data_IF_426454919548
#
_entry.id   IF_426454919548
#
_cell.length_a   1.000
_cell.length_b   1.000
_cell.length_c   1.000
_cell.angle_alpha   90.00
_cell.angle_beta   90.00
_cell.angle_gamma   90.00
#
_symmetry.space_group_name_H-M   'P 1'
#
loop_
_entity.id
_entity.type
_entity.pdbx_description
1 polymer ?
#
# COMPACT_ATOMS: atom_id res chain seq x y z
N UNK A 1 30.63 7.03 41.49
CA UNK A 1 30.85 6.87 39.80
C UNK A 1 29.73 6.95 39.16
N UNK A 2 29.58 8.45 38.82
CA UNK A 2 28.32 8.78 37.49
C UNK A 2 28.27 8.28 36.41
N UNK A 3 27.25 7.43 35.87
CA UNK A 3 27.38 6.84 35.04
C UNK A 3 26.97 8.00 33.88
N UNK A 4 27.52 8.72 33.08
CA UNK A 4 27.21 9.94 31.92
C UNK A 4 25.73 9.29 31.57
N UNK A 5 24.70 10.29 31.69
CA UNK A 5 23.15 10.33 31.20
C UNK A 5 23.46 10.16 29.39
N UNK A 6 22.73 9.42 29.18
CA UNK A 6 22.63 9.05 27.78
C UNK A 6 21.49 10.19 27.35
N UNK A 7 21.92 10.69 26.17
CA UNK A 7 21.24 12.14 26.08
C UNK A 7 19.48 11.69 25.52
N UNK A 8 18.96 12.21 26.55
CA UNK A 8 17.24 12.27 26.27
C UNK A 8 16.81 12.69 25.45
N UNK A 9 17.15 12.99 23.93
CA UNK A 9 16.59 13.36 22.80
C UNK A 9 16.09 12.28 21.69
N UNK A 10 16.80 11.02 21.83
CA UNK A 10 16.49 9.83 21.49
C UNK A 10 15.70 9.14 21.55
N UNK A 11 14.87 8.97 22.82
CA UNK A 11 13.87 8.50 23.52
C UNK A 11 12.74 8.96 23.23
N UNK A 12 12.53 10.08 23.02
CA UNK A 12 11.59 11.08 22.65
C UNK A 12 11.18 10.96 21.74
N UNK A 13 11.84 11.02 20.36
CA UNK A 13 12.04 11.06 18.96
C UNK A 13 11.80 9.49 18.18
N UNK A 14 12.00 8.57 19.04
CA UNK A 14 11.57 6.95 18.66
C UNK A 14 10.23 6.50 19.07
N UNK A 15 9.64 6.97 20.19
CA UNK A 15 8.21 6.82 20.70
C UNK A 15 7.12 7.40 19.61
N UNK A 16 7.71 8.86 19.24
CA UNK A 16 6.98 9.70 18.36
C UNK A 16 6.97 8.86 17.05
N UNK A 17 8.21 8.21 16.73
CA UNK A 17 8.25 7.72 15.45
C UNK A 17 7.49 6.24 15.16
N UNK A 18 7.17 5.60 16.28
CA UNK A 18 6.41 4.49 16.43
C UNK A 18 5.15 4.51 16.17
N UNK A 19 4.49 5.80 16.65
CA UNK A 19 2.89 6.07 16.56
C UNK A 19 2.70 6.76 14.98
N UNK A 20 3.45 7.44 14.84
CA UNK A 20 3.22 8.56 13.77
C UNK A 20 4.13 7.86 12.52
N UNK A 21 4.69 6.77 12.20
CA UNK A 21 5.57 6.33 11.23
C UNK A 21 5.95 5.15 11.54
N UNK A 22 5.58 3.90 11.72
CA UNK A 22 5.94 2.55 11.99
C UNK A 22 7.08 2.14 11.28
N UNK A 23 6.83 2.07 9.77
CA UNK A 23 7.54 1.60 8.91
C UNK A 23 8.67 2.15 9.02
N UNK A 24 9.28 3.27 9.08
CA UNK A 24 10.04 4.14 9.16
C UNK A 24 11.04 3.82 10.61
N UNK A 25 10.20 3.41 11.85
CA UNK A 25 10.68 3.07 13.21
C UNK A 25 11.11 1.42 12.87
N UNK A 26 10.06 0.91 12.21
CA UNK A 26 10.89 -0.38 12.38
C UNK A 26 12.36 -1.11 11.58
N UNK A 27 12.37 -0.26 10.43
CA UNK A 27 13.85 0.13 9.64
C UNK A 27 14.95 0.10 10.31
N UNK A 28 14.64 1.49 11.06
CA UNK A 28 15.87 1.65 12.35
C UNK A 28 15.76 0.61 13.01
N UNK A 29 14.90 0.28 13.83
CA UNK A 29 15.05 -1.05 15.09
C UNK A 29 15.68 -1.67 14.71
N UNK A 30 15.27 -2.33 13.55
CA UNK A 30 16.10 -3.53 12.76
C UNK A 30 17.34 -3.32 12.64
N UNK A 31 18.14 -2.05 12.02
CA UNK A 31 19.09 -2.05 11.63
C UNK A 31 19.60 -1.72 13.14
N UNK A 32 19.56 -1.08 13.92
CA UNK A 32 19.81 -0.59 15.27
C UNK A 32 20.24 -2.74 16.23
N UNK A 33 19.52 -3.32 16.03
CA UNK A 33 19.60 -4.35 16.90
C UNK A 33 21.03 -5.40 15.56
N UNK A 34 20.51 -5.04 14.37
CA UNK A 34 21.58 -5.70 13.83
C UNK A 34 22.96 -5.44 14.28
N UNK A 35 23.21 -4.31 14.48
CA UNK A 35 24.84 -2.98 14.32
C UNK A 35 24.84 -3.48 16.13
N UNK A 36 24.18 -3.33 17.18
CA UNK A 36 24.41 -3.91 18.46
C UNK A 36 25.03 -6.03 18.62
N UNK A 37 24.45 -6.44 17.39
CA UNK A 37 24.75 -8.13 17.56
C UNK A 37 26.49 -8.30 16.62
N UNK A 38 26.75 -7.21 16.23
CA UNK A 38 27.82 -6.95 15.83
C UNK A 38 28.89 -7.01 17.36
N UNK A 39 28.32 -7.16 18.12
CA UNK A 39 29.36 -6.14 19.02
C UNK A 39 29.57 -7.69 20.41
N UNK A 40 31.03 -8.03 20.05
CA UNK A 40 31.48 -9.47 21.11
C UNK A 40 31.64 -9.56 22.43
N UNK A 41 30.63 -8.37 22.87
CA UNK A 41 30.49 -8.63 24.43
C UNK A 41 28.60 -9.15 25.00
N UNK A 42 28.24 -9.54 23.90
CA UNK A 42 26.81 -9.43 23.83
C UNK A 42 26.54 -11.30 23.72
N UNK A 43 25.57 -11.60 24.42
CA UNK A 43 24.77 -13.11 24.71
C UNK A 43 24.75 -13.60 23.44
N UNK A 44 24.74 -14.54 23.09
CA UNK A 44 24.47 -15.39 21.95
C UNK A 44 22.66 -16.29 22.38
N UNK A 45 22.15 -16.05 23.45
CA UNK A 45 20.88 -16.49 23.73
C UNK A 45 19.64 -15.97 23.20
N UNK A 46 19.93 -14.99 22.61
CA UNK A 46 19.21 -14.32 21.56
C UNK A 46 19.26 -14.67 20.23
N UNK A 47 18.75 -14.54 19.21
CA UNK A 47 19.01 -14.56 17.87
C UNK A 47 18.73 -13.48 17.29
N UNK A 48 19.88 -12.86 17.12
CA UNK A 48 19.18 -11.07 17.06
C UNK A 48 19.43 -10.89 15.78
N UNK A 49 19.10 -12.13 14.52
CA UNK A 49 18.84 -11.31 13.42
C UNK A 49 17.54 -11.96 12.97
N UNK A 50 16.98 -13.22 13.84
CA UNK A 50 15.83 -13.47 13.71
C UNK A 50 14.70 -12.00 14.31
N UNK A 51 15.30 -11.60 15.25
CA UNK A 51 14.54 -10.20 16.46
C UNK A 51 14.49 -9.40 15.19
N UNK A 52 15.35 -9.08 14.82
CA UNK A 52 15.65 -7.86 13.77
C UNK A 52 14.71 -8.02 12.45
N UNK A 53 14.74 -9.01 11.50
CA UNK A 53 13.72 -9.58 10.70
C UNK A 53 12.36 -9.42 11.03
N UNK A 54 12.06 -10.01 12.45
CA UNK A 54 10.70 -9.84 12.80
C UNK A 54 10.09 -8.10 13.11
N UNK A 55 10.80 -7.67 13.64
CA UNK A 55 10.46 -6.36 13.64
C UNK A 55 10.39 -5.05 12.35
N UNK A 56 11.63 -5.53 11.51
CA UNK A 56 11.43 -5.48 10.07
C UNK A 56 10.19 -5.84 9.34
N UNK A 57 9.62 -6.94 9.62
CA UNK A 57 8.50 -7.71 9.00
C UNK A 57 7.21 -6.63 9.51
N UNK A 58 7.23 -6.25 10.92
CA UNK A 58 6.09 -4.85 11.05
C UNK A 58 6.05 -3.64 9.86
N UNK A 59 7.30 -3.45 9.19
CA UNK A 59 7.34 -2.51 8.55
C UNK A 59 6.37 -2.87 7.21
N UNK A 60 6.91 -3.91 6.80
CA UNK A 60 6.71 -5.20 5.81
C UNK A 60 4.83 -4.74 6.11
N UNK A 61 4.67 -5.67 6.92
CA UNK A 61 3.31 -5.89 6.76
C UNK A 61 2.44 -4.76 6.78
N UNK A 62 2.52 -3.66 6.96
CA UNK A 62 1.84 -2.10 6.79
C UNK A 62 1.92 -1.65 5.74
N UNK A 63 3.04 -2.20 4.96
CA UNK A 63 3.13 -1.53 3.34
C UNK A 63 2.16 -2.60 2.50
N UNK A 64 1.85 -3.59 2.71
CA UNK A 64 1.20 -5.04 2.48
C UNK A 64 -0.07 -4.84 2.57
N UNK A 65 -0.39 -4.20 4.21
CA UNK A 65 -1.79 -4.03 3.70
C UNK A 65 -2.44 -3.15 3.22
N UNK A 66 -1.77 -1.43 2.66
CA UNK A 66 -2.10 -0.83 2.15
C UNK A 66 -2.35 -0.81 0.80
N UNK A 67 -1.12 -1.79 0.13
CA UNK A 67 -0.88 -2.37 -1.20
C UNK A 67 -2.45 -2.94 -1.52
N UNK A 68 -2.66 -4.23 -0.55
CA UNK A 68 -3.70 -4.87 -0.75
C UNK A 68 -4.77 -3.90 -1.05
N UNK A 69 -5.06 -2.89 -0.30
CA UNK A 69 -6.48 -2.13 -0.17
C UNK A 69 -6.93 -1.40 -1.36
N UNK A 70 -5.35 -0.56 -1.94
CA UNK A 70 -5.41 -0.27 -2.68
C UNK A 70 -5.74 -0.91 -4.53
N UNK A 71 -5.10 -2.45 -3.93
CA UNK A 71 -5.23 -3.33 -5.63
C UNK A 71 -6.84 -3.40 -5.33
N UNK A 72 -7.66 -3.68 -4.10
CA UNK A 72 -9.28 -3.78 -3.98
C UNK A 72 -9.75 -2.30 -4.45
N UNK A 73 -9.50 -1.42 -3.98
CA UNK A 73 -10.36 -0.35 -4.18
C UNK A 73 -9.96 0.04 -5.78
N UNK A 74 -9.11 -0.32 -6.26
CA UNK A 74 -8.57 -0.38 -7.62
C UNK A 74 -9.44 -1.34 -8.65
N UNK A 75 -9.37 -2.70 -8.35
CA UNK A 75 -10.27 -3.62 -8.51
C UNK A 75 -11.83 -3.21 -8.82
N UNK A 76 -12.17 -2.60 -7.91
CA UNK A 76 -13.87 -2.24 -7.89
C UNK A 76 -14.08 -0.97 -9.18
N UNK A 77 -13.28 -0.41 -9.28
CA UNK A 77 -12.92 0.74 -10.23
C UNK A 77 -13.04 0.12 -11.57
N UNK A 78 -12.09 -1.41 -11.95
CA UNK A 78 -11.96 -1.82 -13.38
C UNK A 78 -13.26 -2.70 -13.49
N UNK A 79 -13.98 -2.95 -12.19
CA UNK A 79 -15.56 -4.17 -12.36
C UNK A 79 -16.67 -2.85 -12.91
N UNK A 80 -16.12 -1.92 -12.20
CA UNK A 80 -17.13 -0.66 -13.09
C UNK A 80 -17.17 -0.45 -14.24
N UNK A 81 -16.07 -0.44 -15.03
CA UNK A 81 -15.86 0.55 -16.43
C UNK A 81 -15.88 -0.60 -17.00
N UNK A 82 -15.60 -2.05 -16.29
CA UNK A 82 -16.27 -3.44 -17.17
C UNK A 82 -17.43 -3.69 -17.52
N UNK A 83 -18.27 -3.44 -16.49
CA UNK A 83 -19.54 -3.87 -15.86
C UNK A 83 -20.62 -2.75 -16.11
N UNK A 84 -20.94 -1.84 -16.63
CA UNK A 84 -21.62 -1.04 -16.21
C UNK A 84 -23.05 -1.24 -15.97
N UNK A 85 -23.69 -1.87 -16.35
CA UNK A 85 -25.10 -2.00 -16.64
C UNK A 85 -25.56 -3.33 -15.42
N UNK A 86 -24.14 -3.65 -14.37
CA UNK A 86 -24.51 -5.01 -13.62
C UNK A 86 -24.93 -4.04 -12.24
N UNK A 87 -26.24 -5.17 -11.43
CA UNK A 87 -26.87 -4.44 -10.75
C UNK A 87 -25.65 -4.31 -9.45
N UNK A 88 -25.09 -4.48 -9.30
CA UNK A 88 -23.76 -4.61 -8.26
C UNK A 88 -23.02 -3.55 -8.35
N UNK A 89 -22.51 -2.52 -9.29
CA UNK A 89 -22.47 -1.66 -9.43
C UNK A 89 -22.14 -0.21 -8.36
N UNK A 90 -23.35 -0.55 -7.72
CA UNK A 90 -23.73 0.49 -6.26
C UNK A 90 -22.61 -0.19 -4.97
N UNK A 91 -23.21 -1.10 -5.12
CA UNK A 91 -21.89 -1.89 -3.73
C UNK A 91 -20.54 -2.23 -4.20
N UNK A 92 -20.44 -2.27 -5.58
CA UNK A 92 -18.74 -2.05 -5.60
C UNK A 92 -18.12 -0.51 -5.15
N UNK A 93 -18.82 0.94 -5.53
CA UNK A 93 -18.87 2.39 -5.48
C UNK A 93 -18.63 1.96 -3.83
N UNK A 94 -19.41 1.54 -2.79
CA UNK A 94 -19.50 1.83 -1.42
C UNK A 94 -18.26 0.95 -0.82
N UNK A 95 -17.63 -0.26 -1.70
CA UNK A 95 -16.79 -1.42 -1.23
C UNK A 95 -15.52 -0.59 -1.89
N UNK A 96 -15.31 0.06 -2.68
CA UNK A 96 -14.19 0.74 -2.98
C UNK A 96 -13.90 2.22 -2.30
N UNK A 97 -14.92 2.70 -2.09
CA UNK A 97 -14.81 4.06 -0.85
C UNK A 97 -14.35 3.75 0.76
N UNK A 98 -14.56 2.48 1.07
CA UNK A 98 -13.89 1.53 2.27
C UNK A 98 -12.98 1.50 1.88
N UNK A 99 -11.93 0.37 0.88
CA UNK A 99 -10.79 0.30 1.34
C UNK A 99 -10.36 1.47 0.78
N UNK A 100 -10.55 2.51 0.40
CA UNK A 100 -9.82 3.53 -0.19
C UNK A 100 -9.69 4.23 1.60
N UNK A 101 -10.90 4.64 1.83
CA UNK A 101 -10.58 5.28 3.20
C UNK A 101 -9.52 4.66 3.88
N UNK A 102 -9.71 3.21 4.43
CA UNK A 102 -9.14 1.92 5.45
C UNK A 102 -7.23 2.40 4.83
N UNK A 103 -7.23 2.30 3.62
CA UNK A 103 -5.98 2.48 3.03
C UNK A 103 -5.16 3.76 3.31
N UNK A 104 -6.11 5.14 3.30
CA UNK A 104 -5.74 6.38 3.68
C UNK A 104 -5.86 6.59 4.95
N UNK A 105 -6.32 5.98 5.58
CA UNK A 105 -6.02 5.79 7.25
C UNK A 105 -4.84 5.07 8.09
N UNK A 106 -4.67 4.16 7.50
CA UNK A 106 -3.27 3.22 7.41
C UNK A 106 -1.69 4.24 6.98
N UNK A 107 -2.24 5.29 5.72
CA UNK A 107 -0.66 5.22 5.13
C UNK A 107 -0.28 6.36 5.75
N UNK A 108 1.34 6.18 5.55
CA UNK A 108 2.25 7.28 6.02
C UNK A 108 2.84 8.14 4.60
N UNK A 109 3.09 8.79 5.17
CA UNK A 109 4.07 9.91 4.01
C UNK A 109 5.67 8.48 3.53
N UNK A 110 6.09 8.10 4.87
CA UNK A 110 7.29 6.80 4.46
C UNK A 110 6.78 6.30 3.25
N UNK A 111 5.57 5.54 3.37
CA UNK A 111 5.37 5.07 2.43
C UNK A 111 4.90 5.46 1.24
N UNK A 112 5.37 6.55 0.49
CA UNK A 112 5.04 6.35 -0.68
C UNK A 112 5.96 5.97 -1.46
N UNK A 113 7.16 6.03 -1.30
CA UNK A 113 8.29 5.19 -2.33
C UNK A 113 8.77 3.89 -1.88
N UNK A 114 7.84 3.46 -1.07
CA UNK A 114 7.93 1.71 -0.63
C UNK A 114 6.59 0.97 -1.33
N UNK A 115 5.66 1.82 -1.67
CA UNK A 115 4.64 0.56 -2.51
C UNK A 115 5.00 0.48 -3.62
N UNK A 116 4.59 -0.77 -4.24
CA UNK A 116 4.89 -1.61 -5.45
C UNK A 116 3.53 -1.27 -6.40
N UNK A 117 3.41 -0.23 -7.12
CA UNK A 117 2.36 0.46 -8.04
C UNK A 117 2.17 -0.58 -9.04
N UNK A 118 3.47 -1.71 -9.75
CA UNK A 118 3.50 -2.61 -10.33
C UNK A 118 2.29 -3.73 -10.00
N UNK A 119 3.02 -3.78 -8.96
CA UNK A 119 1.88 -5.21 -8.01
C UNK A 119 0.64 -5.09 -7.36
N UNK A 120 0.49 -3.94 -7.21
CA UNK A 120 -0.75 -3.06 -6.79
C UNK A 120 -1.58 -3.41 -8.17
N UNK A 121 -1.18 -2.45 -9.07
CA UNK A 121 -1.87 -2.67 -10.31
C UNK A 121 -2.23 -4.05 -11.16
N UNK A 122 -1.46 -5.32 -10.54
CA UNK A 122 -1.46 -6.33 -11.58
C UNK A 122 -2.46 -7.67 -10.53
N UNK A 123 -2.70 -7.27 -9.56
CA UNK A 123 -3.36 -7.31 -8.37
C UNK A 123 -4.58 -7.29 -8.67
N UNK A 124 -5.21 -5.87 -8.40
CA UNK A 124 -6.09 -5.24 -8.53
C UNK A 124 -6.56 -5.68 -10.27
N UNK A 125 -6.70 -5.93 -11.65
CA UNK A 125 -6.67 -6.69 -12.70
C UNK A 125 -7.32 -7.85 -12.91
N UNK A 126 -6.21 -8.86 -11.64
CA UNK A 126 -6.43 -10.22 -11.37
C UNK A 126 -7.97 -9.93 -10.54
N UNK A 127 -7.44 -9.78 -9.46
CA UNK A 127 -9.01 -9.54 -8.82
C UNK A 127 -10.79 -9.09 -9.66
N UNK A 128 -9.98 -8.13 -10.11
CA UNK A 128 -11.55 -7.33 -11.07
C UNK A 128 -11.73 -8.78 -11.81
N UNK A 129 -10.86 -9.09 -12.72
CA UNK A 129 -10.98 -10.40 -13.50
C UNK A 129 -11.55 -11.05 -12.98
N UNK A 130 -11.44 -12.31 -12.05
CA UNK A 130 -12.05 -13.33 -11.26
C UNK A 130 -13.37 -12.48 -10.60
N UNK A 131 -13.79 -11.35 -10.45
CA UNK A 131 -15.02 -11.30 -9.96
C UNK A 131 -15.88 -10.80 -10.99
N UNK A 132 -15.49 -10.66 -12.04
CA UNK A 132 -16.58 -10.02 -13.37
C UNK A 132 -16.70 -11.40 -13.90
N UNK A 133 -16.03 -12.59 -13.63
CA UNK A 133 -16.56 -14.04 -14.43
C UNK A 133 -18.44 -14.14 -13.95
N UNK A 134 -18.56 -14.00 -13.01
CA UNK A 134 -20.14 -14.13 -12.50
C UNK A 134 -21.03 -13.74 -13.01
N UNK A 135 -20.97 -12.28 -13.55
CA UNK A 135 -21.14 -11.34 -14.69
C UNK A 135 -21.69 -11.62 -15.88
N UNK A 136 -20.53 -12.71 -16.42
CA UNK A 136 -20.56 -13.23 -17.85
C UNK A 136 -19.56 -11.55 -18.49
N UNK A 137 -19.42 -11.29 -17.97
CA UNK A 137 -18.59 -10.05 -18.26
C UNK A 137 -16.85 -10.13 -18.21
N UNK A 138 -16.18 -9.58 -18.76
CA UNK A 138 -14.42 -9.36 -19.09
C UNK A 138 -14.00 -8.18 -18.97
N UNK A 139 -12.62 -8.12 -18.29
CA UNK A 139 -11.92 -6.82 -18.26
C UNK A 139 -11.65 -5.97 -19.55
N UNK A 140 -12.03 -4.72 -19.11
CA UNK A 140 -11.99 -3.59 -20.30
C UNK A 140 -10.84 -4.23 -20.86
N UNK A 141 -10.71 -4.21 -22.38
CA UNK A 141 -9.18 -4.25 -23.03
C UNK A 141 -8.77 -3.67 -22.97
N UNK A 142 -7.11 -3.30 -23.62
CA UNK A 142 -6.09 -2.23 -24.01
C UNK A 142 -5.90 -1.49 -22.72
N UNK A 143 -5.71 -2.03 -21.71
CA UNK A 143 -5.51 -1.16 -20.05
C UNK A 143 -4.08 -0.59 -20.51
N UNK A 144 -3.70 0.47 -19.24
CA UNK A 144 -2.33 0.67 -19.19
C UNK A 144 -1.68 -0.17 -18.94
N UNK A 145 -0.08 -0.01 -19.14
CA UNK A 145 0.33 -1.35 -18.44
C UNK A 145 1.21 -1.18 -16.88
N UNK A 146 0.75 0.45 -16.56
CA UNK A 146 1.17 0.81 -15.31
C UNK A 146 -0.12 1.37 -15.01
N UNK A 147 -0.28 1.70 -13.72
CA UNK A 147 -1.25 2.21 -12.96
C UNK A 147 -1.38 3.81 -13.62
N UNK A 148 -2.50 4.23 -13.90
CA UNK A 148 -2.70 5.63 -13.90
C UNK A 148 -2.94 6.84 -13.29
N UNK A 149 -3.58 6.34 -11.94
CA UNK A 149 -3.42 6.74 -10.84
C UNK A 149 -2.17 6.35 -9.59
N UNK A 150 -1.99 7.02 -8.97
CA UNK A 150 -0.95 7.54 -7.64
C UNK A 150 -1.68 7.69 -6.41
N UNK A 151 -0.33 8.06 -5.37
CA UNK A 151 -0.61 8.02 -4.29
C UNK A 151 -1.99 9.83 -4.18
N UNK A 152 -1.20 10.68 -4.90
CA UNK A 152 -2.12 11.69 -4.85
C UNK A 152 -3.65 11.82 -5.84
N UNK A 153 -3.87 10.66 -6.48
CA UNK A 153 -5.40 10.20 -6.42
C UNK A 153 -6.13 9.45 -5.77
N UNK A 154 -5.20 8.54 -5.26
CA UNK A 154 -6.17 7.52 -4.37
C UNK A 154 -6.05 7.66 -2.86
N UNK A 155 -5.16 8.62 -1.88
CA UNK A 155 -4.68 8.58 -0.97
C UNK A 155 -5.15 9.97 -0.58
N UNK A 156 -6.46 10.52 -0.85
CA UNK A 156 -6.85 11.62 -0.43
C UNK A 156 -8.18 11.90 -0.08
N UNK A 157 -8.37 13.11 0.78
CA UNK A 157 -9.98 13.10 0.95
C UNK A 157 -9.94 14.80 1.06
N UNK A 158 -11.53 14.50 0.34
CA UNK A 158 -12.39 13.49 -0.42
C UNK A 158 -11.62 12.56 -1.15
N UNK A 159 -12.20 11.39 -1.17
CA UNK A 159 -11.59 10.86 -2.34
C UNK A 159 -13.16 10.68 -3.50
N UNK A 160 -12.44 11.05 -4.62
CA UNK A 160 -13.30 11.32 -5.86
C UNK A 160 -13.34 10.15 -6.81
N UNK A 161 -14.36 9.33 -6.47
CA UNK A 161 -14.00 7.89 -7.09
C UNK A 161 -14.61 8.30 -8.83
N UNK A 162 -15.34 8.67 -9.20
CA UNK A 162 -15.86 9.01 -10.70
C UNK A 162 -14.43 10.06 -11.12
N UNK A 163 -13.90 10.56 -10.77
CA UNK A 163 -12.60 11.01 -11.23
C UNK A 163 -11.57 10.08 -11.62
N UNK A 164 -11.31 9.77 -10.47
CA UNK A 164 -10.55 7.96 -10.63
C UNK A 164 -10.89 7.22 -11.73
N UNK A 165 -12.37 6.67 -11.77
CA UNK A 165 -12.48 6.12 -12.77
C UNK A 165 -12.26 6.69 -14.27
N UNK A 166 -12.82 8.04 -14.10
CA UNK A 166 -12.15 8.64 -15.99
C UNK A 166 -11.06 8.86 -16.20
N UNK A 167 -10.02 8.70 -15.06
CA UNK A 167 -8.58 8.97 -15.49
C UNK A 167 -8.22 7.61 -15.83
N UNK A 168 -8.71 6.47 -15.96
CA UNK A 168 -8.33 5.10 -16.26
C UNK A 168 -9.05 4.76 -17.50
N UNK A 169 -10.33 5.22 -17.87
CA UNK A 169 -11.39 5.08 -19.10
C UNK A 169 -9.93 6.27 -19.78
N UNK A 170 -9.49 7.74 -19.51
CA UNK A 170 -9.34 8.45 -20.15
C UNK A 170 -7.64 7.20 -21.06
N UNK A 171 -6.96 7.38 -20.32
CA UNK A 171 -5.69 6.50 -20.61
C UNK A 171 -5.72 5.41 -21.28
N UNK A 172 -7.12 4.58 -20.63
CA UNK A 172 -7.36 3.14 -21.91
C UNK A 172 -7.82 3.65 -23.32
N UNK A 173 -8.36 4.45 -23.65
CA UNK A 173 -8.73 5.42 -24.73
C UNK A 173 -7.26 5.61 -25.23
N UNK A 174 -6.60 6.37 -24.96
CA UNK A 174 -4.71 6.89 -25.67
C UNK A 174 -3.84 5.88 -26.07
N UNK A 175 -4.36 5.13 -24.56
CA UNK A 175 -3.68 3.62 -25.33
C UNK A 175 -4.02 2.74 -26.58
N UNK A 176 -4.91 2.85 -26.66
CA UNK A 176 -5.87 2.49 -28.37
C UNK A 176 -5.52 3.25 -29.44
N UNK A 177 -5.87 4.44 -29.30
CA UNK A 177 -5.28 5.44 -30.21
C UNK A 177 -3.94 4.94 -30.79
N UNK A 178 -3.45 4.77 -30.19
CA UNK A 178 -1.11 4.60 -30.51
C UNK A 178 -1.05 3.45 -31.57
N UNK A 179 -2.20 2.13 -30.88
CA UNK A 179 -2.15 1.25 -31.41
C UNK A 179 -2.60 0.73 -32.42
N UNK A 180 -3.55 1.96 -33.43
CA UNK A 180 -4.30 1.65 -34.47
C UNK A 180 -3.10 2.55 -35.55
#
# INVERSE_FOLDING_TARGET
MDFPGIPEGGRMDQSSLYDDDIVTWAEQQAAAVRALASRPDLSNALDWENVAEEIESVGRSQIHAVESLLAQTLAHLLKRLSAPGVTAGDHWREEAGTFQITAMGRYERSMRQRLDWNKIWSSAQALATLGLIRYGDTLIPNLPVQCPLGPDELLVSPFDLDAAQRRIAESTVLKSARKS
#
